data_IF_656322245081
#
_entry.id   IF_656322245081
#
_cell.length_a   1.000
_cell.length_b   1.000
_cell.length_c   1.000
_cell.angle_alpha   90.00
_cell.angle_beta   90.00
_cell.angle_gamma   90.00
#
_symmetry.space_group_name_H-M   'P 1'
#
loop_
_entity.id
_entity.type
_entity.pdbx_description
1 polymer ?
#
# COMPACT_ATOMS: atom_id res chain seq x y z
N UNK A 1 3.72 -26.25 -20.70
CA UNK A 1 3.61 -25.18 -21.71
C UNK A 1 1.96 -25.40 -21.47
N UNK A 2 1.53 -24.34 -20.34
CA UNK A 2 -0.42 -24.42 -20.58
C UNK A 2 -0.73 -23.31 -21.45
N UNK A 3 -1.06 -23.64 -22.56
CA UNK A 3 -1.54 -22.84 -23.57
C UNK A 3 -2.98 -22.22 -22.72
N UNK A 4 -2.92 -20.89 -21.76
CA UNK A 4 -4.59 -20.19 -21.88
C UNK A 4 -5.60 -20.15 -22.88
N UNK A 5 -6.30 -20.54 -22.11
CA UNK A 5 -8.05 -21.38 -23.13
C UNK A 5 -8.46 -20.47 -23.11
N UNK A 6 -8.43 -19.11 -22.58
CA UNK A 6 -8.69 -17.42 -22.92
C UNK A 6 -8.58 -17.39 -24.32
N UNK A 7 -6.94 -17.19 -24.44
CA UNK A 7 -6.28 -17.05 -25.67
C UNK A 7 -6.91 -17.39 -26.88
N UNK A 8 -7.58 -18.60 -26.86
CA UNK A 8 -7.60 -19.38 -27.97
C UNK A 8 -9.42 -18.96 -28.90
N UNK A 9 -10.32 -18.57 -27.33
CA UNK A 9 -11.71 -18.33 -27.59
C UNK A 9 -11.46 -17.09 -28.93
N UNK A 10 -10.83 -15.65 -28.33
CA UNK A 10 -10.80 -15.05 -29.38
C UNK A 10 -10.53 -14.85 -30.36
N UNK A 11 -9.65 -15.75 -30.66
CA UNK A 11 -9.32 -15.62 -32.43
C UNK A 11 -10.35 -16.28 -33.27
N UNK A 12 -11.42 -16.51 -32.93
CA UNK A 12 -12.47 -16.81 -33.92
C UNK A 12 -13.69 -15.83 -34.19
N UNK A 13 -13.68 -14.78 -33.46
CA UNK A 13 -14.49 -14.23 -33.48
C UNK A 13 -14.09 -12.53 -34.25
N UNK A 14 -12.65 -12.70 -34.90
CA UNK A 14 -12.37 -11.43 -35.29
C UNK A 14 -12.27 -9.90 -34.82
N UNK A 15 -12.54 -9.88 -33.60
CA UNK A 15 -12.56 -8.50 -32.75
C UNK A 15 -11.65 -8.46 -32.10
N UNK A 16 -10.64 -7.59 -32.31
CA UNK A 16 -9.53 -7.20 -31.59
C UNK A 16 -9.58 -6.39 -30.51
N UNK A 17 -10.25 -7.14 -29.41
CA UNK A 17 -10.82 -6.23 -28.10
C UNK A 17 -9.15 -5.72 -27.60
N UNK A 18 -8.69 -5.07 -27.89
CA UNK A 18 -7.46 -4.41 -26.53
C UNK A 18 -8.18 -4.71 -25.40
N UNK A 19 -7.98 -6.00 -24.52
CA UNK A 19 -8.17 -5.69 -23.02
C UNK A 19 -6.63 -5.34 -23.18
N UNK A 20 -6.68 -3.93 -22.82
CA UNK A 20 -5.48 -3.40 -21.47
C UNK A 20 -5.62 -4.20 -20.31
N UNK A 21 -4.59 -5.20 -20.34
CA UNK A 21 -4.17 -5.99 -19.35
C UNK A 21 -3.63 -5.06 -18.32
N UNK A 22 -4.77 -4.80 -18.01
CA UNK A 22 -4.57 -3.95 -16.55
C UNK A 22 -3.51 -4.48 -14.92
N UNK A 23 -2.42 -4.75 -15.31
CA UNK A 23 -1.89 -5.79 -14.46
C UNK A 23 -2.68 -5.93 -12.69
N UNK A 24 -2.83 -7.03 -12.44
CA UNK A 24 -3.86 -7.69 -11.61
C UNK A 24 -3.05 -6.36 -10.16
N UNK A 25 -4.17 -5.86 -9.81
CA UNK A 25 -3.99 -5.15 -8.45
C UNK A 25 -2.85 -6.10 -6.97
N UNK A 26 -1.74 -5.33 -6.97
CA UNK A 26 -0.98 -6.12 -5.77
C UNK A 26 -0.67 -4.82 -4.53
N UNK A 27 -0.71 -5.83 -3.17
CA UNK A 27 -0.78 -4.58 -2.43
C UNK A 27 1.18 -4.73 -2.02
N UNK A 28 1.27 -3.16 -1.84
CA UNK A 28 2.50 -3.05 -1.67
C UNK A 28 2.84 -2.22 0.04
N UNK A 29 3.57 -2.56 0.31
CA UNK A 29 3.69 -2.51 1.69
C UNK A 29 5.27 -2.25 1.79
N UNK A 30 5.17 -0.57 2.45
CA UNK A 30 6.96 0.19 3.23
C UNK A 30 6.84 -0.84 4.17
N UNK A 31 8.22 -1.20 4.05
CA UNK A 31 8.37 -2.29 5.17
C UNK A 31 9.23 -1.80 6.41
N UNK A 32 9.87 -1.12 5.60
CA UNK A 32 10.55 -0.29 6.97
C UNK A 32 9.95 0.38 7.92
N UNK A 33 8.69 0.90 7.45
CA UNK A 33 7.92 1.92 8.62
C UNK A 33 6.72 0.79 9.23
N UNK A 34 6.55 -0.65 8.35
CA UNK A 34 5.58 -1.03 8.99
C UNK A 34 5.70 -1.84 10.25
N UNK A 35 4.93 -2.14 11.18
CA UNK A 35 5.03 -3.03 12.49
C UNK A 35 4.87 -4.34 11.64
N UNK A 36 5.56 -5.87 12.18
CA UNK A 36 5.41 -7.12 12.03
C UNK A 36 4.31 -7.13 11.81
N UNK A 37 3.40 -7.25 12.40
CA UNK A 37 1.99 -7.10 12.50
C UNK A 37 1.01 -7.23 10.94
N UNK A 38 1.00 -5.54 11.06
CA UNK A 38 0.81 -5.37 9.79
C UNK A 38 0.89 -5.90 8.23
N UNK A 39 2.45 -6.51 8.44
CA UNK A 39 2.95 -7.61 7.47
C UNK A 39 2.30 -8.61 7.40
N UNK A 40 2.20 -9.21 7.97
CA UNK A 40 1.47 -10.54 8.30
C UNK A 40 0.07 -10.47 8.49
N UNK A 41 -0.78 -9.11 8.59
CA UNK A 41 -2.28 -9.27 8.32
C UNK A 41 -2.24 -9.15 6.32
N UNK A 42 -1.20 -8.10 6.10
CA UNK A 42 -1.30 -8.14 4.16
C UNK A 42 -1.02 -9.48 4.07
N UNK A 43 -0.07 -10.23 4.42
CA UNK A 43 0.86 -11.53 3.99
C UNK A 43 -0.96 -12.65 3.49
N UNK A 44 -1.34 -12.37 4.93
CA UNK A 44 -2.44 -13.28 5.03
C UNK A 44 -3.81 -12.53 4.13
N UNK A 45 -4.23 -11.81 4.11
CA UNK A 45 -5.08 -10.98 3.10
C UNK A 45 -4.52 -11.16 1.71
N UNK A 46 -3.42 -11.25 1.31
CA UNK A 46 -2.98 -10.94 -0.12
C UNK A 46 -3.16 -13.22 -0.51
N UNK A 47 -3.19 -13.87 0.15
CA UNK A 47 -2.99 -15.59 0.13
C UNK A 47 -4.81 -15.75 0.06
N UNK A 48 -5.89 -15.03 0.88
CA UNK A 48 -6.89 -14.84 0.66
C UNK A 48 -7.66 -14.41 -0.45
N UNK A 49 -7.26 -13.41 -0.97
CA UNK A 49 -8.11 -12.93 -2.04
C UNK A 49 -7.37 -12.87 -3.43
N UNK A 50 -6.30 -13.84 -2.89
CA UNK A 50 -5.20 -14.16 -4.05
C UNK A 50 -4.80 -12.94 -5.22
N UNK A 51 -4.14 -11.88 -3.77
CA UNK A 51 -3.43 -10.67 -4.43
C UNK A 51 -2.05 -10.80 -4.06
N UNK A 52 -1.28 -10.58 -4.94
CA UNK A 52 0.18 -10.34 -4.75
C UNK A 52 0.97 -9.38 -3.52
N UNK A 53 1.47 -9.47 -2.51
CA UNK A 53 2.31 -8.83 -1.78
C UNK A 53 4.02 -8.45 -2.09
N UNK A 54 3.70 -7.42 -2.18
CA UNK A 54 5.22 -6.63 -2.50
C UNK A 54 5.85 -5.84 -1.49
N UNK A 55 7.15 -6.42 -0.69
CA UNK A 55 7.70 -5.60 0.23
C UNK A 55 8.66 -4.91 0.06
N UNK A 56 9.01 -3.61 -0.22
CA UNK A 56 10.28 -2.87 -0.21
C UNK A 56 10.76 -2.55 0.86
N UNK A 57 12.23 -2.82 1.45
CA UNK A 57 12.51 -2.19 2.62
C UNK A 57 14.23 -1.58 2.01
N UNK A 58 15.11 -0.84 3.02
CA UNK A 58 16.18 -0.71 2.91
C UNK A 58 17.20 -1.77 3.54
N UNK A 59 16.45 -2.61 3.94
CA UNK A 59 16.77 -3.89 4.75
C UNK A 59 16.57 -5.00 4.25
N UNK A 60 17.41 -5.96 3.80
CA UNK A 60 17.14 -7.51 3.87
C UNK A 60 16.26 -8.48 4.74
N UNK A 61 15.51 -7.80 5.46
CA UNK A 61 13.74 -8.33 5.90
C UNK A 61 13.79 -9.68 5.31
N UNK A 62 13.97 -10.93 6.14
CA UNK A 62 13.26 -11.92 5.50
C UNK A 62 11.60 -12.07 6.38
N UNK A 63 11.05 -10.80 5.48
CA UNK A 63 9.56 -10.78 5.92
C UNK A 63 8.70 -11.66 4.64
N UNK A 64 8.99 -13.08 4.05
CA UNK A 64 8.32 -14.10 3.69
C UNK A 64 6.93 -13.50 2.66
N UNK A 65 7.46 -12.23 2.20
CA UNK A 65 6.34 -12.04 0.84
C UNK A 65 6.65 -12.37 0.11
N UNK A 66 5.98 -12.06 -1.09
CA UNK A 66 6.26 -13.40 -2.39
C UNK A 66 6.93 -12.64 -3.08
N UNK A 67 6.99 -10.90 -3.22
CA UNK A 67 7.57 -10.25 -3.93
C UNK A 67 8.63 -9.08 -2.95
N UNK A 68 9.78 -9.74 -2.23
CA UNK A 68 10.65 -8.69 -1.28
C UNK A 68 11.91 -8.08 -2.56
N UNK A 69 11.39 -6.45 -2.06
CA UNK A 69 12.28 -5.46 -2.67
C UNK A 69 13.51 -5.20 -1.88
N UNK A 70 14.26 -5.10 -1.82
CA UNK A 70 15.86 -4.11 -1.18
C UNK A 70 16.14 -3.63 -1.88
N UNK A 71 16.45 -1.94 -1.29
CA UNK A 71 16.95 -0.89 -1.69
C UNK A 71 17.99 -0.46 -0.90
N UNK A 72 18.64 0.69 -1.22
CA UNK A 72 19.55 1.08 -0.98
C UNK A 72 19.55 1.64 0.71
N UNK A 73 20.43 1.72 1.56
CA UNK A 73 20.31 2.70 2.50
C UNK A 73 19.49 4.32 2.76
N UNK A 74 19.36 4.68 1.86
CA UNK A 74 18.33 5.89 1.74
C UNK A 74 16.79 5.78 1.75
N UNK A 75 16.22 6.73 2.91
CA UNK A 75 14.90 6.39 2.93
C UNK A 75 14.46 7.13 1.96
N UNK A 76 14.73 7.88 0.99
CA UNK A 76 14.33 8.54 -0.41
C UNK A 76 13.81 7.26 -1.31
N UNK A 77 15.27 5.93 -1.70
CA UNK A 77 15.12 5.13 -2.41
C UNK A 77 13.60 4.01 -2.48
N UNK A 78 13.45 3.84 -0.73
CA UNK A 78 12.45 3.12 -0.39
C UNK A 78 10.75 3.70 -1.02
N UNK A 79 10.85 5.48 -1.04
CA UNK A 79 9.91 5.78 -1.24
C UNK A 79 9.47 5.71 -2.75
N UNK A 80 10.65 6.23 -3.44
CA UNK A 80 10.87 6.48 -4.92
C UNK A 80 10.34 4.60 -5.72
N UNK A 81 11.28 3.74 -5.22
CA UNK A 81 11.02 2.56 -5.43
C UNK A 81 9.16 2.57 -5.28
N UNK A 82 9.07 2.70 -4.38
CA UNK A 82 7.53 2.25 -3.95
C UNK A 82 6.57 3.11 -5.18
N UNK A 83 6.56 4.50 -5.46
CA UNK A 83 6.09 5.27 -6.24
C UNK A 83 6.11 4.84 -8.11
N UNK A 84 7.77 4.33 -8.44
CA UNK A 84 7.67 3.63 -9.39
C UNK A 84 7.21 2.33 -9.66
N UNK A 85 6.64 1.30 -8.79
CA UNK A 85 5.86 0.16 -8.72
C UNK A 85 4.59 0.46 -8.90
N UNK A 86 3.93 1.96 -8.12
CA UNK A 86 2.87 1.69 -8.08
C UNK A 86 1.39 2.29 -9.66
N UNK A 87 0.47 1.52 -9.57
CA UNK A 87 -0.05 1.51 -10.86
C UNK A 87 -1.50 1.73 -9.94
N UNK A 88 -2.23 1.90 -10.79
CA UNK A 88 -4.06 2.66 -10.65
C UNK A 88 -4.51 1.29 -10.13
N UNK A 89 -5.17 1.59 -9.00
CA UNK A 89 -5.80 0.44 -8.26
C UNK A 89 -5.04 -0.60 -7.07
N UNK A 90 -3.93 -0.36 -7.54
CA UNK A 90 -3.10 -0.82 -5.89
C UNK A 90 -3.54 -0.39 -4.59
N UNK A 91 -2.98 -1.19 -3.56
CA UNK A 91 -3.06 -0.96 -2.46
C UNK A 91 -1.62 -0.32 -1.45
N UNK A 92 -1.63 0.59 -1.22
CA UNK A 92 0.26 1.01 -0.95
C UNK A 92 -0.65 0.68 1.04
N UNK A 93 0.47 0.21 1.93
CA UNK A 93 0.80 0.32 2.89
C UNK A 93 2.27 1.28 3.38
N UNK A 94 1.76 2.73 4.51
CA UNK A 94 2.53 3.44 4.14
C UNK A 94 2.24 4.18 5.49
N UNK A 95 3.26 4.43 6.64
CA UNK A 95 3.25 5.41 7.20
C UNK A 95 3.63 7.11 6.83
N UNK A 96 4.24 6.94 5.87
CA UNK A 96 4.37 8.09 5.26
C UNK A 96 3.51 8.77 4.98
N UNK A 97 3.21 10.14 5.29
CA UNK A 97 2.62 11.16 4.57
C UNK A 97 2.69 11.40 3.28
N UNK A 98 3.94 11.82 2.90
CA UNK A 98 4.12 12.32 1.34
C UNK A 98 4.40 11.74 0.10
N UNK A 99 4.68 10.15 0.34
CA UNK A 99 4.66 9.15 0.21
C UNK A 99 2.59 8.73 -0.42
N UNK A 100 2.46 8.59 0.69
CA UNK A 100 0.65 8.58 0.50
C UNK A 100 0.13 9.46 -0.29
N UNK A 101 0.00 10.76 -0.36
CA UNK A 101 -0.16 11.79 -1.34
C UNK A 101 0.74 11.55 -2.95
N UNK A 102 1.48 11.16 -2.92
CA UNK A 102 2.27 10.81 -4.38
C UNK A 102 1.58 9.29 -5.10
N UNK A 103 1.24 8.55 -4.04
CA UNK A 103 0.59 7.24 -4.73
C UNK A 103 -0.82 7.21 -4.99
N UNK A 104 -1.38 8.27 -4.10
CA UNK A 104 -3.06 8.41 -4.13
C UNK A 104 -2.96 9.35 -5.41
N UNK A 105 -1.99 10.38 -6.09
CA UNK A 105 -2.00 11.18 -7.34
C UNK A 105 -2.16 10.09 -8.38
N UNK A 106 -1.38 8.63 -8.16
CA UNK A 106 -1.61 7.97 -9.72
C UNK A 106 -3.01 6.79 -9.43
N UNK A 107 -3.96 7.35 -8.83
CA UNK A 107 -5.29 6.39 -8.67
C UNK A 107 -4.89 5.27 -7.93
N UNK A 108 -3.95 5.02 -6.82
CA UNK A 108 -3.83 4.08 -6.29
C UNK A 108 -4.53 4.60 -4.60
N UNK A 109 -4.88 3.22 -3.88
CA UNK A 109 -5.30 3.24 -2.51
C UNK A 109 -4.06 3.50 -1.46
N UNK A 110 -4.31 4.08 -0.41
CA UNK A 110 -3.27 4.23 0.65
C UNK A 110 -3.84 4.31 1.84
N UNK A 111 -3.21 3.06 2.84
CA UNK A 111 -3.44 2.95 3.67
C UNK A 111 -2.60 3.03 5.40
N UNK A 112 -2.78 3.41 6.82
CA UNK A 112 -1.72 3.59 7.04
C UNK A 112 -1.54 2.35 8.09
N UNK A 113 -0.52 1.86 8.50
CA UNK A 113 -0.33 0.86 9.46
C UNK A 113 -1.54 0.56 10.71
N UNK A 114 -2.25 2.05 11.18
CA UNK A 114 -3.08 2.75 11.94
C UNK A 114 -4.60 1.98 11.72
N UNK A 115 -4.54 1.49 10.46
CA UNK A 115 -6.10 1.28 9.92
C UNK A 115 -6.59 2.51 9.26
N UNK A 116 -6.21 3.58 8.75
CA UNK A 116 -6.40 5.01 8.65
C UNK A 116 -6.61 4.83 7.00
N UNK A 117 -7.59 4.43 5.49
CA UNK A 117 -7.60 5.08 4.93
C UNK A 117 -7.32 6.55 4.59
N UNK A 118 -6.34 6.93 3.92
CA UNK A 118 -5.59 8.16 3.27
C UNK A 118 -6.72 8.74 2.18
N UNK A 119 -6.96 9.72 2.13
CA UNK A 119 -8.10 10.05 0.78
C UNK A 119 -7.46 11.58 0.76
N UNK A 120 -7.40 11.56 -0.67
CA UNK A 120 -6.81 12.87 -1.52
C UNK A 120 -7.82 14.86 -0.64
N UNK A 121 -8.78 14.26 -0.41
CA UNK A 121 -9.74 15.26 -0.02
C UNK A 121 -9.16 16.10 1.58
N UNK A 122 -8.54 14.90 2.21
CA UNK A 122 -8.55 14.69 3.97
C UNK A 122 -7.14 15.61 3.78
N UNK A 123 -6.33 15.07 2.85
CA UNK A 123 -4.36 15.02 2.65
C UNK A 123 -3.99 16.44 3.15
N UNK A 124 -4.55 17.87 2.55
CA UNK A 124 -4.33 19.04 2.43
C UNK A 124 -4.33 19.19 4.52
N UNK A 125 -5.52 18.80 4.79
CA UNK A 125 -5.87 19.47 6.32
C UNK A 125 -5.05 18.23 6.95
N UNK A 126 -4.63 17.19 6.80
CA UNK A 126 -3.84 16.45 7.39
C UNK A 126 -2.46 16.85 7.47
N UNK A 127 -1.68 17.47 6.05
CA UNK A 127 -0.61 17.92 6.25
C UNK A 127 -0.48 19.11 6.84
N UNK A 128 -1.58 19.96 6.94
CA UNK A 128 -1.46 21.37 7.93
C UNK A 128 -1.22 21.19 8.99
N UNK A 129 -2.36 20.31 9.75
CA UNK A 129 -1.77 19.45 10.89
C UNK A 129 -0.58 19.46 11.50
N UNK A 130 0.51 18.57 10.57
CA UNK A 130 1.64 17.73 10.75
C UNK A 130 2.19 19.32 11.03
N UNK A 131 2.17 20.27 10.04
CA UNK A 131 3.25 21.52 10.14
C UNK A 131 2.99 21.89 11.32
N UNK A 132 1.49 22.15 11.75
CA UNK A 132 1.15 23.10 13.11
C UNK A 132 2.06 22.24 14.10
N UNK A 133 2.12 20.82 14.39
CA UNK A 133 2.59 19.95 15.33
C UNK A 133 4.25 20.32 15.07
N UNK A 134 4.63 19.95 13.98
CA UNK A 134 5.95 20.46 14.07
C UNK A 134 6.40 22.26 14.30
N UNK A 135 5.84 23.00 14.22
CA UNK A 135 6.49 24.18 14.44
C UNK A 135 6.47 24.06 15.90
N UNK A 136 5.27 23.68 16.61
CA UNK A 136 5.34 23.65 17.75
C UNK A 136 6.45 22.82 18.98
N UNK A 137 7.00 21.39 18.01
CA UNK A 137 8.15 21.16 18.60
C UNK A 137 9.49 22.00 18.36
N UNK A 138 9.57 22.44 17.63
CA UNK A 138 10.77 23.63 16.80
C UNK A 138 11.02 24.41 18.31
N UNK A 139 9.52 24.91 18.59
CA UNK A 139 9.04 25.88 19.76
C UNK A 139 9.47 25.50 21.00
N UNK A 140 10.07 24.00 21.45
CA UNK A 140 10.22 23.64 22.92
C UNK A 140 8.85 23.01 23.27
N UNK A 141 8.07 22.76 22.48
CA UNK A 141 6.92 22.06 23.09
C UNK A 141 7.02 20.39 22.76
N UNK A 142 6.69 20.27 23.78
CA UNK A 142 6.56 18.20 23.93
C UNK A 142 4.84 17.75 23.33
N UNK A 143 5.22 17.25 22.06
CA UNK A 143 3.98 16.32 21.72
C UNK A 143 4.26 14.55 22.41
N UNK A 144 3.34 14.28 23.13
CA UNK A 144 3.04 12.75 23.01
C UNK A 144 3.53 11.91 21.67
N UNK A 145 4.51 10.78 22.00
CA UNK A 145 4.91 9.85 21.09
C UNK A 145 3.83 9.19 21.10
N UNK A 146 3.95 7.90 19.79
CA UNK A 146 3.28 6.89 19.49
C UNK A 146 2.97 5.91 20.27
N UNK A 147 1.23 5.81 20.72
CA UNK A 147 1.10 5.06 21.54
C UNK A 147 1.23 3.71 21.42
N UNK A 148 1.75 2.66 21.81
CA UNK A 148 2.20 1.55 21.94
C UNK A 148 1.22 0.83 21.18
N UNK A 149 1.42 -0.04 20.02
CA UNK A 149 0.28 -0.79 18.86
C UNK A 149 -0.52 -1.58 20.29
N UNK A 150 -1.51 -2.37 19.89
CA UNK A 150 -2.72 -2.99 20.46
C UNK A 150 -3.26 -3.85 19.75
N UNK A 151 -3.80 -5.26 20.17
CA UNK A 151 -4.97 -5.90 19.07
C UNK A 151 -6.26 -5.50 18.30
N UNK A 152 -6.45 -3.83 19.14
CA UNK A 152 -7.69 -3.32 18.61
C UNK A 152 -7.08 -2.23 17.04
N UNK A 153 -5.80 -1.95 17.17
CA UNK A 153 -5.20 -1.44 16.09
C UNK A 153 -5.14 -2.62 14.64
N UNK A 154 -4.44 -3.84 15.11
CA UNK A 154 -4.45 -4.76 14.36
C UNK A 154 -5.72 -4.85 13.92
N UNK A 155 -7.10 -5.05 14.46
CA UNK A 155 -8.47 -5.89 14.24
C UNK A 155 -8.84 -4.63 12.76
N UNK A 156 -8.56 -2.85 13.57
CA UNK A 156 -8.84 -1.96 12.64
C UNK A 156 -8.65 -2.08 11.37
N UNK A 157 -6.89 -2.24 11.23
CA UNK A 157 -6.28 -2.28 10.12
C UNK A 157 -7.12 -3.01 9.01
N UNK A 158 -7.31 -4.86 9.63
CA UNK A 158 -7.49 -5.65 8.72
C UNK A 158 -8.80 -5.21 8.33
N UNK A 159 -9.96 -4.82 8.93
CA UNK A 159 -11.32 -4.10 8.50
C UNK A 159 -10.93 -3.45 7.36
N UNK A 160 -9.97 -1.78 7.27
CA UNK A 160 -9.98 -1.59 6.51
C UNK A 160 -9.44 -1.92 5.54
N UNK A 161 -8.12 -3.05 5.47
CA UNK A 161 -7.63 -3.12 4.35
C UNK A 161 -8.68 -3.91 3.40
N UNK A 162 -9.68 -5.18 3.94
CA UNK A 162 -10.15 -5.70 3.50
C UNK A 162 -11.65 -4.93 3.00
N UNK A 163 -12.12 -4.16 3.94
CA UNK A 163 -12.95 -3.10 3.19
C UNK A 163 -12.83 -2.38 1.04
N UNK A 164 -11.47 -2.30 1.87
CA UNK A 164 -10.54 -1.22 0.67
C UNK A 164 -10.41 -2.81 -0.79
N UNK A 165 -10.21 -3.80 -0.07
CA UNK A 165 -10.32 -4.77 -1.66
C UNK A 165 -11.43 -5.48 -1.75
N UNK A 166 -12.72 -5.45 -1.06
CA UNK A 166 -13.55 -5.93 -1.49
C UNK A 166 -14.89 -4.75 -2.16
N UNK A 167 -13.88 -3.59 -1.79
CA UNK A 167 -14.49 -2.31 -3.23
C UNK A 167 -14.51 -2.43 -4.71
N UNK A 168 -13.29 -3.32 -4.68
CA UNK A 168 -13.06 -3.37 -6.28
C UNK A 168 -13.71 -4.37 -7.00
N UNK A 169 -14.06 -5.63 -6.39
CA UNK A 169 -15.27 -6.56 -6.70
C UNK A 169 -16.84 -6.00 -7.16
N UNK A 170 -17.01 -4.93 -6.66
CA UNK A 170 -17.86 -4.24 -7.18
C UNK A 170 -17.88 -2.76 -8.10
N UNK A 171 -17.24 -2.57 -8.65
CA UNK A 171 -16.75 -1.72 -9.78
C UNK A 171 -16.32 -2.32 -11.15
#
# INVERSE_FOLDING_TARGET
>A
MVLDFKALLCYRVGVMLFFSEKDPMKILVDADACPRSVLQICMRFGRRYNIPVWTVASFNHDIGSDHPIVVGDDSQEADMKIMNLTESGDVIVTGDWGLATMVLGKGAKCLSPMGREYRSEKMEFLLEEREVKAKFRRGGGRTKGPKKRTLGDDQRFEFCLEKILLRKEMG
#
